data_IF_125115691709
#
_entry.id   IF_125115691709
#
_cell.length_a   1.000
_cell.length_b   1.000
_cell.length_c   1.000
_cell.angle_alpha   90.00
_cell.angle_beta   90.00
_cell.angle_gamma   90.00
#
_symmetry.space_group_name_H-M   'P 1'
#
loop_
_entity.id
_entity.type
_entity.pdbx_description
1 polymer ?
#
# COMPACT_ATOMS: atom_id res chain seq x y z
N UNK A 1 49.29 16.97 16.42
CA UNK A 1 48.31 17.68 15.15
C UNK A 1 46.94 16.46 14.70
N UNK A 2 45.85 16.82 14.65
CA UNK A 2 45.51 15.81 14.20
C UNK A 2 44.52 16.21 13.16
N UNK A 3 44.74 15.96 12.20
CA UNK A 3 43.55 16.13 10.90
C UNK A 3 42.72 15.41 10.88
N UNK A 4 41.56 15.97 11.70
CA UNK A 4 40.39 15.38 11.44
C UNK A 4 39.54 15.42 9.85
N UNK A 5 39.85 14.39 9.37
CA UNK A 5 39.36 14.69 7.95
C UNK A 5 37.83 15.09 8.07
N UNK A 6 37.38 15.97 7.16
CA UNK A 6 36.30 16.32 6.96
C UNK A 6 35.26 15.35 5.99
N UNK A 7 34.44 14.72 6.86
CA UNK A 7 33.33 13.91 5.94
C UNK A 7 32.76 14.85 5.39
N UNK A 8 32.62 14.73 3.90
CA UNK A 8 31.55 15.05 3.01
C UNK A 8 30.02 15.05 3.29
N UNK A 9 29.34 16.48 4.07
CA UNK A 9 28.16 16.06 4.57
C UNK A 9 26.26 16.46 3.56
N UNK A 10 27.01 16.36 2.13
CA UNK A 10 26.21 16.80 1.40
C UNK A 10 25.21 15.18 0.92
N UNK A 11 25.59 14.35 1.36
CA UNK A 11 24.93 13.07 0.68
C UNK A 11 23.78 12.60 2.04
N UNK A 12 24.21 12.84 3.29
CA UNK A 12 23.49 12.44 4.44
C UNK A 12 22.28 12.82 4.55
N UNK A 13 22.01 13.98 4.31
CA UNK A 13 20.93 14.95 4.23
C UNK A 13 19.51 14.17 3.68
N UNK A 14 20.03 13.90 2.43
CA UNK A 14 18.94 13.51 1.90
C UNK A 14 18.56 12.40 1.92
N UNK A 15 19.79 11.61 2.28
CA UNK A 15 19.30 10.04 2.48
C UNK A 15 18.34 9.92 4.25
N UNK A 16 19.01 10.87 5.23
CA UNK A 16 17.88 11.07 6.26
C UNK A 16 16.69 11.58 6.27
N UNK A 17 16.48 12.65 5.14
CA UNK A 17 15.22 13.28 4.97
C UNK A 17 14.32 12.35 4.32
N UNK A 18 14.53 11.63 3.58
CA UNK A 18 13.88 9.91 2.69
C UNK A 18 13.47 9.13 3.65
N UNK A 19 14.84 9.38 4.42
CA UNK A 19 14.45 7.75 5.64
C UNK A 19 13.12 8.20 6.28
N UNK A 20 13.03 9.60 7.05
CA UNK A 20 12.20 10.16 7.92
C UNK A 20 10.94 10.46 7.10
N UNK A 21 10.35 10.51 5.97
CA UNK A 21 9.34 10.80 5.19
C UNK A 21 8.78 9.22 4.78
N UNK A 22 9.38 7.96 4.43
CA UNK A 22 9.08 6.83 4.49
C UNK A 22 8.36 6.24 5.50
N UNK A 23 9.43 6.86 6.97
CA UNK A 23 8.99 6.33 8.47
C UNK A 23 7.65 7.02 8.74
N UNK A 24 7.04 8.39 8.25
CA UNK A 24 6.40 9.00 8.50
C UNK A 24 5.04 8.56 7.82
N UNK A 25 4.84 7.85 6.13
CA UNK A 25 3.86 7.65 5.59
C UNK A 25 3.53 5.94 5.83
N UNK A 26 4.52 5.72 6.69
CA UNK A 26 3.45 3.84 7.45
C UNK A 26 2.73 4.29 8.62
N UNK A 27 3.19 5.37 9.21
CA UNK A 27 2.25 5.74 10.58
C UNK A 27 0.91 6.18 10.09
N UNK A 28 0.66 7.33 8.94
CA UNK A 28 -0.63 7.67 8.31
C UNK A 28 -1.57 6.14 8.46
N UNK A 29 -2.54 6.69 9.71
CA UNK A 29 -3.87 5.97 10.01
C UNK A 29 -5.03 6.48 9.08
N UNK A 30 -5.73 5.93 8.03
CA UNK A 30 -7.18 6.20 7.39
C UNK A 30 -8.53 5.71 8.27
N UNK A 31 -9.62 6.18 8.40
CA UNK A 31 -10.62 5.42 8.41
C UNK A 31 -10.74 4.52 7.52
N UNK A 32 -11.38 3.27 7.72
CA UNK A 32 -12.21 2.62 6.97
C UNK A 32 -12.85 2.93 5.53
N UNK A 33 -13.42 3.73 6.16
CA UNK A 33 -14.51 4.24 4.91
C UNK A 33 -14.07 5.79 4.36
N UNK A 34 -12.68 5.63 4.46
CA UNK A 34 -11.74 6.67 3.59
C UNK A 34 -11.08 5.96 2.53
N UNK A 35 -10.45 4.63 2.59
CA UNK A 35 -10.07 3.50 2.11
C UNK A 35 -10.93 2.97 0.92
N UNK A 36 -11.74 2.70 1.75
CA UNK A 36 -12.87 2.05 0.95
C UNK A 36 -13.91 2.54 -0.32
N UNK A 37 -13.75 4.46 0.11
CA UNK A 37 -14.07 5.04 -1.03
C UNK A 37 -12.59 4.71 -2.27
N UNK A 38 -11.44 5.36 -2.19
CA UNK A 38 -10.35 5.60 -2.61
C UNK A 38 -9.86 4.21 -3.02
N UNK A 39 -10.11 2.98 -2.77
CA UNK A 39 -10.01 1.76 -3.60
C UNK A 39 -10.96 1.23 -4.61
N UNK A 40 -12.05 2.37 -4.72
CA UNK A 40 -13.40 2.35 -5.63
C UNK A 40 -14.58 1.01 -5.34
N UNK A 41 -14.24 0.29 -3.94
CA UNK A 41 -14.76 -0.57 -3.33
C UNK A 41 -16.43 -0.04 -2.86
N UNK A 42 -17.47 0.06 -3.95
CA UNK A 42 -18.84 -0.30 -3.74
C UNK A 42 -19.28 -0.54 -2.64
N UNK A 43 -19.23 -1.70 -2.07
CA UNK A 43 -20.17 -2.61 -1.52
C UNK A 43 -19.36 -2.85 0.01
N UNK A 44 -19.76 -2.21 1.14
CA UNK A 44 -18.91 -2.10 2.48
C UNK A 44 -19.01 -4.00 2.62
N UNK A 45 -19.53 -4.70 2.27
CA UNK A 45 -19.51 -6.06 2.94
C UNK A 45 -18.45 -6.48 2.21
N UNK A 46 -18.19 -6.44 1.18
CA UNK A 46 -17.14 -7.21 0.02
C UNK A 46 -15.64 -6.55 0.91
N UNK A 47 -15.38 -5.19 1.31
CA UNK A 47 -14.59 -4.27 1.88
C UNK A 47 -14.24 -5.24 3.24
N UNK A 48 -15.38 -4.99 3.87
CA UNK A 48 -15.40 -5.94 5.22
C UNK A 48 -14.85 -6.98 5.09
N UNK A 49 -15.12 -8.07 4.02
CA UNK A 49 -14.51 -9.38 3.85
C UNK A 49 -13.31 -9.28 3.29
N UNK A 50 -12.61 -8.39 2.33
CA UNK A 50 -11.40 -8.13 2.55
C UNK A 50 -10.33 -7.50 3.67
N UNK A 51 -10.89 -6.86 4.32
CA UNK A 51 -10.30 -6.47 5.40
C UNK A 51 -10.32 -7.93 6.88
N UNK A 52 -10.81 -8.66 6.64
CA UNK A 52 -11.65 -9.75 7.54
C UNK A 52 -10.58 -10.91 7.20
N UNK A 53 -10.49 -11.07 5.78
CA UNK A 53 -9.22 -11.82 4.96
C UNK A 53 -7.67 -12.04 5.23
N UNK A 54 -7.46 -10.36 5.45
CA UNK A 54 -5.99 -9.99 5.59
C UNK A 54 -5.63 -9.69 7.25
N UNK A 55 -6.98 -10.14 7.82
CA UNK A 55 -6.53 -9.68 9.22
C UNK A 55 -6.56 -8.25 10.36
N UNK A 56 -7.46 -7.69 9.02
CA UNK A 56 -7.13 -6.31 9.55
C UNK A 56 -8.68 -6.00 10.53
N UNK A 57 -8.37 -6.22 11.62
CA UNK A 57 -9.23 -5.68 12.53
C UNK A 57 -9.78 -4.13 12.92
N UNK A 58 -8.55 -3.57 13.52
CA UNK A 58 -8.68 -2.27 13.31
C UNK A 58 -9.51 -1.56 13.00
N UNK A 59 -10.12 -0.47 13.43
CA UNK A 59 -10.81 0.17 12.67
C UNK A 59 -10.29 1.43 11.84
N UNK A 60 -9.01 1.76 12.08
CA UNK A 60 -8.10 2.55 11.23
C UNK A 60 -7.22 1.74 10.13
N UNK A 61 -7.15 1.84 9.11
CA UNK A 61 -6.27 1.25 7.69
C UNK A 61 -4.75 1.74 7.72
N UNK A 62 -3.66 1.30 7.96
CA UNK A 62 -2.44 1.85 7.24
C UNK A 62 -2.04 1.96 6.08
N UNK A 63 -1.16 2.81 5.67
CA UNK A 63 -0.97 3.02 4.20
C UNK A 63 -0.29 1.29 3.60
N UNK A 64 0.46 0.46 4.37
CA UNK A 64 0.94 -0.60 3.73
C UNK A 64 -0.53 -1.67 3.66
N UNK A 65 -1.31 -1.44 5.01
CA UNK A 65 -2.73 -2.58 4.90
C UNK A 65 -3.55 -1.67 3.88
N UNK A 66 -3.62 -0.59 3.19
CA UNK A 66 -4.73 0.06 2.14
C UNK A 66 -4.12 -0.12 0.51
N UNK A 67 -2.75 -0.37 0.77
CA UNK A 67 -1.92 -0.88 -0.35
C UNK A 67 -2.01 -2.38 -0.57
N UNK A 68 -2.23 -3.11 0.58
CA UNK A 68 -2.60 -4.74 0.34
C UNK A 68 -3.88 -4.77 -0.08
N UNK A 69 -5.23 -4.41 0.69
CA UNK A 69 -6.08 -4.37 -0.02
C UNK A 69 -6.59 -3.78 -1.35
N UNK A 70 -5.57 -3.01 -1.75
CA UNK A 70 -5.66 -2.81 -2.96
C UNK A 70 -5.24 -3.54 -3.99
N UNK A 71 -4.18 -4.14 -3.77
CA UNK A 71 -3.48 -5.41 -4.30
C UNK A 71 -4.73 -6.35 -4.71
N UNK A 72 -5.08 -7.01 -3.35
CA UNK A 72 -6.22 -7.95 -3.35
C UNK A 72 -7.72 -7.46 -4.31
N UNK A 73 -7.90 -6.39 -3.89
CA UNK A 73 -9.10 -5.71 -5.33
C UNK A 73 -8.50 -6.25 -6.56
N UNK A 74 -7.25 -5.44 -6.99
CA UNK A 74 -7.51 -5.86 -7.92
C UNK A 74 -6.82 -6.89 -8.60
N UNK A 75 -6.45 -8.19 -8.02
CA UNK A 75 -6.40 -9.19 -8.40
C UNK A 75 -7.47 -9.87 -8.43
N UNK A 76 -8.60 -9.51 -8.07
CA UNK A 76 -9.78 -10.34 -7.85
C UNK A 76 -10.52 -9.61 -8.58
N UNK A 77 -10.57 -8.78 -9.11
CA UNK A 77 -11.22 -7.88 -10.27
C UNK A 77 -10.75 -8.08 -11.35
N UNK A 78 -9.04 -8.76 -11.51
CA UNK A 78 -8.70 -9.35 -12.35
C UNK A 78 -9.20 -10.73 -13.75
N UNK A 79 -10.55 -10.93 -13.31
CA UNK A 79 -10.53 -12.22 -14.01
C UNK A 79 -11.54 -12.51 -13.27
N UNK A 80 -12.71 -13.96 -13.63
CA UNK A 80 -13.78 -14.57 -12.96
C UNK A 80 -13.49 -16.27 -12.80
N UNK A 81 -14.19 -16.63 -11.94
CA UNK A 81 -13.74 -17.88 -11.53
C UNK A 81 -12.77 -18.18 -10.23
N UNK A 82 -12.82 -19.13 -9.98
CA UNK A 82 -11.76 -20.12 -8.76
C UNK A 82 -10.71 -19.53 -8.81
N UNK A 83 -9.86 -19.25 -9.79
CA UNK A 83 -8.46 -18.84 -9.92
C UNK A 83 -8.27 -17.84 -8.95
N UNK A 84 -9.26 -16.52 -9.48
CA UNK A 84 -9.16 -15.60 -8.88
C UNK A 84 -9.90 -14.99 -7.74
N UNK A 85 -9.20 -15.90 -6.51
CA UNK A 85 -10.02 -16.04 -4.96
C UNK A 85 -8.76 -15.19 -4.17
N UNK A 86 -9.49 -15.11 -2.83
CA UNK A 86 -8.91 -14.57 -1.75
C UNK A 86 -7.34 -15.49 -1.38
N UNK A 87 -7.88 -17.03 -1.25
CA UNK A 87 -6.87 -17.75 -0.51
C UNK A 87 -5.75 -18.00 -2.12
N UNK A 88 -6.15 -17.87 -3.25
CA UNK A 88 -4.55 -17.86 -4.08
C UNK A 88 -4.30 -16.65 -4.07
N UNK A 89 -4.65 -15.77 -3.83
CA UNK A 89 -4.07 -14.24 -3.69
C UNK A 89 -2.84 -14.35 -2.16
N UNK A 90 -3.61 -14.78 -0.92
CA UNK A 90 -2.63 -15.31 0.20
C UNK A 90 -1.38 -16.13 -0.62
N UNK A 91 -2.34 -17.23 -1.17
CA UNK A 91 -0.83 -18.03 -1.75
C UNK A 91 0.51 -17.20 -2.55
N UNK A 92 -0.10 -17.06 -3.21
CA UNK A 92 0.88 -16.02 -3.81
C UNK A 92 1.27 -14.99 -3.74
N UNK A 93 1.04 -14.62 -2.66
CA UNK A 93 1.81 -13.30 -1.74
C UNK A 93 3.03 -14.07 -0.70
N UNK A 94 2.75 -15.10 -0.52
CA UNK A 94 3.21 -16.14 0.80
C UNK A 94 4.49 -16.30 -0.44
N UNK A 95 4.38 -17.17 -1.79
CA UNK A 95 5.63 -17.77 -2.59
C UNK A 95 6.02 -16.38 -3.18
N UNK A 96 5.69 -15.06 -2.83
CA UNK A 96 6.71 -14.12 -3.60
C UNK A 96 6.14 -13.79 -4.96
N UNK A 97 5.63 -14.49 -5.65
CA UNK A 97 5.06 -14.58 -7.11
C UNK A 97 3.87 -13.78 -7.58
N UNK A 98 2.91 -13.02 -6.80
CA UNK A 98 2.01 -11.86 -6.64
C UNK A 98 2.91 -10.84 -8.06
N UNK A 99 3.70 -10.26 -8.03
CA UNK A 99 4.07 -9.34 -8.62
C UNK A 99 4.10 -10.03 -10.17
N UNK A 100 4.66 -10.98 -10.09
CA UNK A 100 4.58 -11.60 -11.64
C UNK A 100 3.62 -11.88 -11.87
N UNK A 101 2.30 -12.91 -11.23
CA UNK A 101 1.23 -12.89 -11.72
C UNK A 101 0.47 -11.38 -12.33
N UNK A 102 0.82 -10.59 -11.26
CA UNK A 102 0.51 -9.11 -11.94
C UNK A 102 0.55 -8.93 -13.49
N UNK A 103 1.68 -8.79 -14.14
CA UNK A 103 2.98 -8.49 -15.07
C UNK A 103 2.44 -10.14 -16.26
N UNK A 104 1.63 -11.11 -15.63
CA UNK A 104 1.11 -11.66 -16.33
C UNK A 104 -0.18 -11.24 -17.14
N UNK A 105 -0.92 -10.76 -16.08
CA UNK A 105 -2.42 -9.91 -16.30
C UNK A 105 -2.47 -8.65 -17.03
N UNK A 106 -0.95 -8.32 -17.20
CA UNK A 106 -1.03 -6.74 -18.01
C UNK A 106 -1.20 -5.57 -16.98
N UNK A 107 -1.31 -5.69 -15.84
CA UNK A 107 -1.86 -4.71 -14.64
C UNK A 107 -0.03 -4.47 -14.00
N UNK A 108 -0.06 -3.12 -14.20
CA UNK A 108 1.41 -2.48 -13.84
C UNK A 108 0.89 -1.97 -12.39
N UNK A 109 0.79 -2.91 -11.26
CA UNK A 109 0.72 -2.89 -10.08
C UNK A 109 1.19 -1.64 -9.36
N UNK A 110 2.74 -1.34 -9.42
CA UNK A 110 3.35 -0.74 -8.87
C UNK A 110 2.99 0.74 -9.40
N UNK A 111 3.28 1.62 -10.56
CA UNK A 111 2.91 2.36 -10.78
C UNK A 111 1.51 3.18 -10.54
N UNK A 112 0.38 1.91 -10.05
CA UNK A 112 -1.08 2.08 -9.41
C UNK A 112 -0.96 2.23 -8.41
N UNK A 113 0.29 1.87 -7.33
CA UNK A 113 0.58 1.89 -6.03
C UNK A 113 0.79 3.44 -5.64
N UNK A 114 2.06 3.43 -6.67
CA UNK A 114 2.42 5.14 -6.38
C UNK A 114 1.42 5.96 -6.57
N UNK A 115 0.01 6.09 -7.45
CA UNK A 115 -0.49 7.04 -7.58
C UNK A 115 -1.49 6.74 -6.47
N UNK A 116 -1.66 5.09 -5.58
CA UNK A 116 -2.86 5.36 -4.72
C UNK A 116 -1.66 6.02 -3.49
N UNK A 117 -1.00 6.22 -3.32
CA UNK A 117 0.27 6.97 -2.04
C UNK A 117 0.05 8.12 -2.39
N UNK A 118 0.29 8.43 -3.70
CA UNK A 118 -0.13 9.93 -3.88
C UNK A 118 -1.74 10.56 -3.39
N UNK A 119 -2.90 9.56 -3.81
CA UNK A 119 -4.09 10.07 -3.47
C UNK A 119 -4.37 9.78 -1.89
N UNK A 120 -3.68 8.93 -1.19
CA UNK A 120 -3.85 9.02 0.54
C UNK A 120 -2.78 10.01 0.95
N UNK A 121 -1.58 10.33 0.65
CA UNK A 121 -0.67 11.67 1.05
C UNK A 121 -1.68 12.71 1.08
N UNK A 122 -2.41 13.00 0.14
CA UNK A 122 -3.45 14.40 -0.67
C UNK A 122 -4.15 14.46 0.67
N UNK A 123 -5.38 12.89 0.45
CA UNK A 123 -6.25 13.31 1.42
C UNK A 123 -5.70 13.24 2.95
N UNK A 124 -4.50 12.66 3.61
CA UNK A 124 -4.13 13.08 4.51
C UNK A 124 -4.08 14.26 5.23
N UNK A 125 -3.18 15.20 4.11
CA UNK A 125 -2.90 16.73 3.78
C UNK A 125 -4.58 17.47 3.79
N UNK A 126 -5.82 17.27 3.25
CA UNK A 126 -6.75 17.54 2.93
C UNK A 126 -7.48 17.43 4.62
N UNK A 127 -7.14 16.39 4.92
CA UNK A 127 -7.77 16.42 6.92
C UNK A 127 -7.44 17.03 7.77
N UNK A 128 -6.21 17.96 7.69
CA UNK A 128 -5.67 18.37 8.60
C UNK A 128 -5.91 19.97 8.72
N UNK A 129 -6.57 20.67 7.57
CA UNK A 129 -7.11 22.09 7.78
C UNK A 129 -9.28 21.46 8.32
#
# INVERSE_FOLDING_TARGET
MKIISAIPVSRTVVELRAWKIATTLESLHFRKITIRKLLGIKSRTTFRSHCKHLGFTANSISQPQAEELYRMNRFLLAGRGPYFSRSRFSQLKLTGTLTAKFAELSIDIESELENLRRELKETYEQQKH
#
